data_IF_371751827542
#
_entry.id   IF_371751827542
#
_cell.length_a   1.000
_cell.length_b   1.000
_cell.length_c   1.000
_cell.angle_alpha   90.00
_cell.angle_beta   90.00
_cell.angle_gamma   90.00
#
_symmetry.space_group_name_H-M   'P 1'
#
loop_
_entity.id
_entity.type
_entity.pdbx_description
1 polymer ?
#
# COMPACT_ATOMS: atom_id res chain seq x y z
N UNK A 1 18.40 -20.57 -78.88
CA UNK A 1 16.71 -20.85 -78.98
C UNK A 1 16.41 -21.65 -77.86
N UNK A 2 15.17 -21.84 -77.98
CA UNK A 2 13.69 -22.42 -77.17
C UNK A 2 13.32 -21.11 -75.92
N UNK A 3 12.10 -20.77 -75.80
CA UNK A 3 11.39 -21.25 -75.80
C UNK A 3 9.61 -20.48 -76.24
N UNK A 4 8.77 -21.47 -77.20
CA UNK A 4 7.27 -21.10 -77.34
C UNK A 4 6.69 -21.47 -76.21
N UNK A 5 5.68 -20.93 -76.40
CA UNK A 5 4.13 -20.91 -75.00
C UNK A 5 3.20 -21.65 -75.31
N UNK A 6 2.15 -22.00 -74.91
CA UNK A 6 1.06 -22.16 -74.66
C UNK A 6 0.26 -23.19 -73.22
N UNK A 7 -0.60 -22.60 -72.38
CA UNK A 7 -1.46 -23.07 -71.85
C UNK A 7 -2.49 -23.85 -72.87
N UNK A 8 -3.64 -24.46 -72.50
CA UNK A 8 -4.28 -25.49 -71.03
C UNK A 8 -4.89 -26.45 -71.19
N UNK A 9 -5.58 -27.33 -70.02
CA UNK A 9 -6.56 -27.84 -70.10
C UNK A 9 -6.51 -28.66 -68.36
N UNK A 10 -7.41 -29.06 -67.41
CA UNK A 10 -9.06 -29.44 -67.49
C UNK A 10 -9.34 -29.34 -66.65
N UNK A 11 -10.31 -28.55 -65.72
CA UNK A 11 -11.36 -29.16 -65.01
C UNK A 11 -11.67 -30.23 -63.71
N UNK A 12 -11.68 -29.68 -62.81
CA UNK A 12 -12.52 -29.92 -61.85
C UNK A 12 -12.43 -31.22 -60.80
N UNK A 13 -12.46 -30.63 -59.88
CA UNK A 13 -12.92 -31.65 -58.02
C UNK A 13 -13.13 -30.90 -57.30
N UNK A 14 -14.18 -30.68 -57.22
CA UNK A 14 -14.74 -29.83 -55.64
C UNK A 14 -14.86 -30.89 -54.34
N UNK A 15 -14.08 -30.95 -53.45
CA UNK A 15 -14.19 -31.65 -52.02
C UNK A 15 -13.39 -30.80 -51.13
N UNK A 16 -15.08 -29.82 -50.85
CA UNK A 16 -15.08 -29.36 -49.19
C UNK A 16 -14.39 -30.31 -48.39
N UNK A 17 -13.17 -29.95 -47.71
CA UNK A 17 -12.73 -30.44 -46.86
C UNK A 17 -12.95 -29.38 -45.50
N UNK A 18 -14.13 -29.93 -44.62
CA UNK A 18 -14.54 -29.50 -43.27
C UNK A 18 -13.03 -30.34 -42.66
N UNK A 19 -11.90 -29.26 -42.68
CA UNK A 19 -11.48 -29.33 -41.72
C UNK A 19 -11.32 -28.89 -40.41
N UNK A 20 -12.14 -29.57 -39.90
CA UNK A 20 -12.57 -29.00 -38.04
C UNK A 20 -10.82 -28.47 -37.33
N UNK A 21 -10.58 -27.58 -37.11
CA UNK A 21 -10.09 -26.89 -36.68
C UNK A 21 -10.47 -27.40 -34.76
N UNK A 22 -9.45 -27.99 -34.54
CA UNK A 22 -9.23 -29.04 -32.99
C UNK A 22 -9.70 -27.52 -32.45
N UNK A 23 -10.69 -27.84 -31.40
CA UNK A 23 -11.60 -27.15 -30.30
C UNK A 23 -10.14 -26.73 -29.15
N UNK A 24 -9.17 -25.80 -29.81
CA UNK A 24 -7.95 -25.35 -28.59
C UNK A 24 -8.36 -23.62 -28.02
N UNK A 25 -8.99 -23.73 -28.50
CA UNK A 25 -9.84 -21.57 -27.90
C UNK A 25 -10.30 -21.54 -27.63
N UNK A 26 -10.79 -22.34 -26.26
CA UNK A 26 -11.79 -22.37 -25.38
C UNK A 26 -10.88 -22.06 -24.02
N UNK A 27 -9.50 -22.09 -23.98
CA UNK A 27 -8.41 -22.41 -22.53
C UNK A 27 -7.33 -21.69 -22.70
N UNK A 28 -7.54 -20.26 -22.94
CA UNK A 28 -7.11 -19.37 -22.55
C UNK A 28 -7.11 -18.13 -21.61
N UNK A 29 -7.50 -18.77 -20.48
CA UNK A 29 -7.44 -18.71 -19.21
C UNK A 29 -6.21 -18.68 -18.78
N UNK A 30 -5.96 -17.69 -17.81
CA UNK A 30 -4.80 -17.23 -17.07
C UNK A 30 -4.07 -18.46 -16.49
N UNK A 31 -2.75 -18.55 -16.77
CA UNK A 31 -1.95 -19.80 -16.18
C UNK A 31 -2.27 -20.43 -15.12
N UNK A 32 -2.43 -21.93 -14.33
CA UNK A 32 -2.82 -22.13 -13.13
C UNK A 32 -1.49 -21.41 -11.94
N UNK A 33 -2.35 -21.47 -11.00
CA UNK A 33 -1.03 -21.12 -9.53
C UNK A 33 -0.57 -22.07 -9.18
N UNK A 34 0.69 -22.89 -9.60
CA UNK A 34 0.93 -23.81 -8.96
C UNK A 34 1.98 -22.98 -7.89
N UNK A 35 2.33 -23.89 -6.80
CA UNK A 35 3.47 -24.07 -5.98
C UNK A 35 4.67 -22.72 -6.64
N UNK A 36 5.56 -23.81 -7.78
CA UNK A 36 6.58 -22.95 -8.56
C UNK A 36 6.56 -21.17 -8.72
N UNK A 37 5.08 -21.31 -9.25
CA UNK A 37 4.50 -20.47 -10.21
C UNK A 37 4.06 -19.28 -8.85
N UNK A 38 3.87 -19.18 -7.49
CA UNK A 38 3.53 -18.90 -6.87
C UNK A 38 5.02 -18.45 -6.20
N UNK A 39 5.87 -18.95 -6.05
CA UNK A 39 6.97 -18.59 -5.57
C UNK A 39 8.07 -18.08 -6.51
N UNK A 40 8.08 -17.95 -7.68
CA UNK A 40 8.51 -17.04 -8.79
C UNK A 40 7.91 -15.53 -8.53
N UNK A 41 6.43 -15.91 -8.44
CA UNK A 41 5.72 -14.13 -8.26
C UNK A 41 6.02 -13.80 -6.97
N UNK A 42 6.16 -14.32 -5.70
CA UNK A 42 6.41 -13.92 -4.87
C UNK A 42 8.01 -14.01 -4.55
N UNK A 43 8.72 -14.11 -4.87
CA UNK A 43 10.19 -13.92 -5.18
C UNK A 43 10.76 -12.44 -5.71
N UNK A 44 10.26 -12.21 -6.93
CA UNK A 44 10.12 -11.17 -7.85
C UNK A 44 9.32 -10.03 -7.31
N UNK A 45 8.77 -10.38 -6.49
CA UNK A 45 7.69 -9.19 -5.85
C UNK A 45 8.20 -8.48 -4.78
N UNK A 46 9.02 -9.53 -3.66
CA UNK A 46 9.87 -9.16 -2.43
C UNK A 46 11.09 -8.71 -2.74
N UNK A 47 11.62 -8.95 -3.90
CA UNK A 47 12.94 -8.64 -4.14
C UNK A 47 12.99 -7.15 -4.86
N UNK A 48 11.90 -6.27 -5.07
CA UNK A 48 11.53 -5.36 -5.62
C UNK A 48 11.01 -4.16 -4.83
N UNK A 49 10.61 -4.49 -3.89
CA UNK A 49 9.61 -3.91 -2.71
C UNK A 49 9.56 -4.10 -1.25
N UNK A 50 9.78 -3.00 -0.38
CA UNK A 50 9.58 -3.08 0.95
C UNK A 50 7.72 -3.88 0.50
N UNK A 51 7.41 -5.33 1.65
CA UNK A 51 6.50 -5.49 1.65
C UNK A 51 5.96 -5.86 2.95
N UNK A 52 4.57 -5.97 3.58
CA UNK A 52 4.31 -6.59 4.57
C UNK A 52 4.04 -8.41 3.89
N UNK A 53 3.15 -8.68 4.82
CA UNK A 53 2.81 -10.67 4.59
C UNK A 53 1.44 -9.88 3.50
N UNK A 54 0.79 -9.35 4.29
CA UNK A 54 -0.66 -9.35 3.92
C UNK A 54 -0.60 -8.54 2.25
N UNK A 55 0.49 -7.59 1.83
CA UNK A 55 0.50 -6.79 0.63
C UNK A 55 0.66 -8.16 0.10
N UNK A 56 1.87 -9.01 0.03
CA UNK A 56 2.59 -10.01 -1.30
C UNK A 56 1.30 -10.91 -1.28
N UNK A 57 0.46 -11.40 0.25
CA UNK A 57 -1.14 -12.37 0.06
C UNK A 57 -1.94 -11.33 -1.05
N UNK A 58 -2.31 -10.20 -1.00
CA UNK A 58 -3.03 -9.36 -1.85
C UNK A 58 -2.69 -9.33 -3.48
N UNK A 59 -1.26 -9.35 -3.43
CA UNK A 59 -1.04 -9.49 -4.69
C UNK A 59 -1.47 -11.26 -5.30
N UNK A 60 -1.05 -12.19 -4.75
CA UNK A 60 -1.18 -13.87 -5.09
C UNK A 60 -2.87 -14.10 -4.96
N UNK A 61 -3.61 -13.43 -4.10
CA UNK A 61 -5.25 -13.70 -4.67
C UNK A 61 -5.77 -12.77 -5.47
N UNK A 62 -5.43 -11.69 -5.78
CA UNK A 62 -5.91 -11.26 -6.93
C UNK A 62 -5.58 -11.52 -8.20
N UNK A 63 -4.20 -12.54 -7.96
CA UNK A 63 -3.82 -13.41 -9.48
C UNK A 63 -4.31 -14.58 -9.40
N UNK A 64 -4.49 -14.81 -8.42
CA UNK A 64 -5.82 -16.23 -8.03
C UNK A 64 -7.11 -15.53 -8.68
N UNK A 65 -7.73 -14.29 -8.30
CA UNK A 65 -8.78 -14.15 -8.10
C UNK A 65 -9.64 -14.00 -9.99
N UNK A 66 -8.22 -13.30 -10.72
CA UNK A 66 -8.68 -13.03 -12.00
C UNK A 66 -8.60 -14.25 -12.95
N UNK A 67 -7.52 -15.68 -12.27
CA UNK A 67 -7.91 -16.94 -13.32
C UNK A 67 -9.15 -17.47 -12.61
N UNK A 68 -10.15 -17.55 -11.70
CA UNK A 68 -10.87 -17.95 -10.95
C UNK A 68 -12.21 -17.63 -11.80
N UNK A 69 -12.14 -16.18 -12.19
CA UNK A 69 -13.42 -15.42 -13.23
C UNK A 69 -13.14 -16.08 -14.57
N UNK A 70 -12.13 -16.80 -15.11
CA UNK A 70 -12.55 -17.99 -16.20
C UNK A 70 -12.42 -19.21 -16.26
N UNK A 71 -13.33 -20.00 -14.99
CA UNK A 71 -13.57 -21.13 -14.80
C UNK A 71 -14.77 -21.45 -13.97
N UNK A 72 -15.68 -22.15 -14.40
CA UNK A 72 -17.03 -22.64 -14.01
C UNK A 72 -17.00 -22.36 -12.18
N UNK A 73 -17.97 -22.02 -11.81
CA UNK A 73 -18.28 -21.83 -10.01
C UNK A 73 -17.61 -23.08 -9.25
N UNK A 74 -17.74 -24.57 -9.93
CA UNK A 74 -17.47 -25.59 -9.18
C UNK A 74 -15.85 -25.87 -9.52
N UNK A 75 -15.39 -25.87 -10.31
CA UNK A 75 -13.75 -25.91 -10.85
C UNK A 75 -13.23 -24.74 -10.08
N UNK A 76 -14.16 -23.13 -10.30
CA UNK A 76 -13.25 -22.64 -9.22
C UNK A 76 -12.99 -22.54 -8.04
N UNK A 77 -14.06 -23.35 -7.48
CA UNK A 77 -14.16 -23.31 -6.01
C UNK A 77 -13.26 -23.81 -5.39
N UNK A 78 -12.87 -25.49 -6.14
CA UNK A 78 -11.81 -26.51 -5.83
C UNK A 78 -10.46 -25.85 -6.19
N UNK A 79 -10.39 -25.23 -7.03
CA UNK A 79 -9.01 -24.67 -7.41
C UNK A 79 -8.66 -23.59 -6.63
N UNK A 80 -9.69 -22.78 -5.68
CA UNK A 80 -9.30 -21.54 -4.62
C UNK A 80 -8.98 -22.46 -3.26
N UNK A 81 -9.70 -23.91 -3.02
CA UNK A 81 -9.67 -24.37 -1.87
C UNK A 81 -7.53 -25.03 -2.21
N UNK A 82 -7.35 -25.18 -3.36
CA UNK A 82 -6.33 -25.99 -3.01
C UNK A 82 -5.28 -25.60 -3.05
N UNK A 83 -5.47 -23.53 -3.50
CA UNK A 83 -4.11 -22.76 -3.85
C UNK A 83 -3.98 -21.68 -2.32
N UNK A 84 -4.99 -21.78 -2.01
CA UNK A 84 -4.85 -21.15 -0.55
C UNK A 84 -3.85 -21.63 0.21
N UNK A 85 -3.72 -22.43 0.86
CA UNK A 85 -3.05 -22.74 1.50
C UNK A 85 -1.18 -22.99 1.08
N UNK A 86 -1.61 -22.84 -0.43
CA UNK A 86 -0.10 -22.94 -0.89
C UNK A 86 0.39 -21.32 -0.84
N UNK A 87 -0.37 -20.28 -1.12
CA UNK A 87 -0.02 -18.98 -0.68
C UNK A 87 0.48 -18.96 0.62
N UNK A 88 -0.33 -19.10 1.64
CA UNK A 88 -0.17 -19.62 2.80
C UNK A 88 1.30 -19.78 3.34
N UNK A 89 1.28 -21.29 2.36
CA UNK A 89 2.53 -22.00 3.41
C UNK A 89 4.27 -21.37 2.69
N UNK A 90 3.73 -20.07 1.00
CA UNK A 90 4.97 -19.27 0.62
C UNK A 90 4.99 -17.89 1.56
N UNK A 91 3.84 -17.60 1.94
CA UNK A 91 4.05 -16.19 2.86
C UNK A 91 4.84 -16.57 4.29
N UNK A 92 4.71 -17.78 5.06
CA UNK A 92 5.23 -18.29 6.05
C UNK A 92 6.68 -18.91 5.94
N UNK A 93 6.86 -19.87 4.67
CA UNK A 93 8.39 -19.83 4.08
C UNK A 93 8.97 -18.47 3.90
N UNK A 94 8.57 -17.70 3.83
CA UNK A 94 9.16 -15.80 3.47
C UNK A 94 9.59 -15.30 4.74
N UNK A 95 8.44 -15.68 5.46
CA UNK A 95 8.84 -14.82 7.33
C UNK A 95 9.71 -15.66 7.79
N UNK A 96 9.71 -17.09 7.86
CA UNK A 96 10.78 -17.98 8.67
C UNK A 96 12.33 -17.19 8.32
N UNK A 97 12.16 -17.15 6.43
CA UNK A 97 13.22 -17.30 6.11
C UNK A 97 13.96 -15.35 6.56
N UNK A 98 13.04 -14.66 7.06
CA UNK A 98 13.53 -13.16 7.20
C UNK A 98 13.46 -12.18 5.95
N UNK A 99 12.81 -12.69 5.11
CA UNK A 99 12.29 -11.75 3.79
C UNK A 99 11.31 -11.28 4.29
N UNK A 100 10.30 -11.53 4.38
CA UNK A 100 9.09 -10.51 5.33
C UNK A 100 9.10 -10.52 6.39
N UNK A 101 9.35 -8.95 6.94
CA UNK A 101 9.41 -8.58 8.29
C UNK A 101 8.30 -7.41 8.38
N UNK A 102 7.31 -7.84 8.71
CA UNK A 102 6.28 -6.75 9.08
C UNK A 102 6.20 -5.62 10.14
N UNK A 103 7.39 -6.15 10.98
CA UNK A 103 7.99 -5.01 12.21
C UNK A 103 8.80 -3.95 11.75
N UNK A 104 9.75 -4.37 11.06
CA UNK A 104 10.84 -3.71 10.18
C UNK A 104 10.16 -2.47 9.00
N UNK A 105 8.86 -3.56 8.53
CA UNK A 105 8.09 -2.96 7.58
C UNK A 105 7.51 -1.83 8.02
N UNK A 106 6.76 -1.55 9.70
CA UNK A 106 5.89 -0.76 10.11
C UNK A 106 6.90 0.07 10.86
N UNK A 107 7.96 0.20 11.30
CA UNK A 107 9.10 0.45 11.72
C UNK A 107 9.34 2.15 10.70
N UNK A 108 9.79 1.25 9.42
CA UNK A 108 10.45 2.16 8.83
C UNK A 108 9.03 3.56 8.01
N UNK A 109 8.18 2.57 7.95
CA UNK A 109 6.80 3.38 7.87
C UNK A 109 6.16 4.65 8.53
N UNK A 110 6.53 3.93 10.17
CA UNK A 110 5.79 4.89 11.12
C UNK A 110 7.15 6.39 11.36
N UNK A 111 8.23 5.64 10.98
CA UNK A 111 9.48 7.00 11.10
C UNK A 111 9.27 8.23 9.90
N UNK A 112 9.34 7.91 8.55
CA UNK A 112 9.02 8.32 7.34
C UNK A 112 7.49 9.38 7.57
N UNK A 113 6.45 8.54 8.13
CA UNK A 113 5.56 9.31 8.31
C UNK A 113 5.97 10.31 9.33
N UNK A 114 6.07 9.97 10.50
CA UNK A 114 6.50 10.96 11.68
C UNK A 114 7.29 12.18 11.43
N UNK A 115 8.21 11.75 10.34
CA UNK A 115 9.41 13.26 9.61
C UNK A 115 8.85 13.88 8.87
N UNK A 116 7.81 13.18 8.39
CA UNK A 116 6.90 13.73 7.40
C UNK A 116 5.60 14.87 7.89
N UNK A 117 5.40 14.68 9.07
CA UNK A 117 4.24 15.51 9.54
C UNK A 117 3.30 14.47 9.91
N UNK A 118 3.38 13.41 9.86
CA UNK A 118 1.95 12.97 10.54
C UNK A 118 1.45 12.44 11.78
N UNK A 119 -0.09 12.63 12.10
CA UNK A 119 -0.14 12.20 13.67
C UNK A 119 -0.24 10.68 13.94
N UNK A 120 0.10 10.36 15.03
CA UNK A 120 0.12 8.39 15.54
C UNK A 120 -0.74 8.16 14.99
N UNK A 121 -1.85 8.40 14.77
CA UNK A 121 -3.01 8.05 14.47
C UNK A 121 -3.39 7.79 13.29
N UNK A 122 -3.01 8.38 11.94
CA UNK A 122 -2.88 8.59 10.75
C UNK A 122 -1.97 6.99 10.35
N UNK A 123 -0.90 7.00 11.25
CA UNK A 123 0.19 6.29 11.10
C UNK A 123 -0.25 4.94 11.16
N UNK A 124 -0.95 4.84 12.48
CA UNK A 124 -1.70 3.18 12.63
C UNK A 124 -2.65 3.11 11.93
N UNK A 125 -3.82 3.69 11.41
CA UNK A 125 -4.68 3.16 10.37
C UNK A 125 -3.86 3.16 9.15
N UNK A 126 -2.36 3.82 8.49
CA UNK A 126 -2.21 3.18 7.05
C UNK A 126 -1.71 2.35 7.12
N UNK A 127 -1.09 1.76 8.51
CA UNK A 127 -0.42 0.37 8.53
C UNK A 127 -1.15 -0.73 8.87
N UNK A 128 -2.38 -0.31 9.21
CA UNK A 128 -3.41 -1.26 9.41
C UNK A 128 -4.34 -1.97 7.98
N UNK A 129 -4.55 -0.46 7.12
CA UNK A 129 -4.67 -1.00 5.82
C UNK A 129 -3.67 -1.57 4.95
N UNK A 130 -2.09 -1.71 5.64
CA UNK A 130 -0.98 -2.25 5.11
C UNK A 130 -1.21 -4.05 5.58
N UNK A 131 -2.25 -3.89 6.45
CA UNK A 131 -2.54 -5.05 7.37
C UNK A 131 -1.58 -5.73 8.12
N UNK A 132 -0.65 -4.74 8.67
CA UNK A 132 -0.25 -4.89 9.94
C UNK A 132 -0.67 -4.98 11.20
N UNK A 133 -0.12 -5.88 11.99
CA UNK A 133 -0.66 -6.21 13.30
C UNK A 133 -1.22 -5.19 14.32
N UNK A 134 -1.70 -5.23 14.97
CA UNK A 134 -2.50 -3.60 15.56
C UNK A 134 -1.22 -3.41 16.99
N UNK A 135 -0.77 -4.27 17.31
CA UNK A 135 0.49 -4.86 18.45
C UNK A 135 1.10 -4.10 17.39
N UNK A 136 2.27 -5.05 16.78
CA UNK A 136 3.22 -4.39 15.41
C UNK A 136 3.52 -2.88 15.33
N UNK A 137 1.92 -2.71 14.96
CA UNK A 137 1.82 -1.13 14.65
C UNK A 137 2.24 -0.39 15.45
N UNK A 138 1.72 -0.56 16.98
CA UNK A 138 2.04 0.64 18.45
C UNK A 138 3.79 0.39 18.03
N UNK A 139 4.00 -1.21 18.54
CA UNK A 139 6.04 -0.97 18.80
C UNK A 139 6.52 -0.24 18.10
N UNK A 140 6.13 -0.31 16.82
CA UNK A 140 6.79 0.25 15.45
C UNK A 140 6.70 1.85 15.26
N UNK A 141 5.57 2.70 15.88
CA UNK A 141 5.09 3.65 15.96
C UNK A 141 5.83 4.33 17.95
N UNK A 142 6.21 3.64 18.68
CA UNK A 142 7.12 3.72 19.84
C UNK A 142 8.55 3.97 19.10
N UNK A 143 8.88 2.70 18.85
CA UNK A 143 10.14 2.99 18.22
C UNK A 143 10.84 4.06 17.21
N UNK A 144 9.62 4.15 16.56
CA UNK A 144 10.08 5.79 15.65
C UNK A 144 9.53 6.84 16.37
N UNK A 145 8.86 6.42 17.64
CA UNK A 145 8.84 8.12 18.25
C UNK A 145 10.11 8.15 19.42
N UNK A 146 11.24 7.28 19.67
CA UNK A 146 12.21 7.13 20.34
C UNK A 146 13.41 7.43 19.31
N UNK A 147 13.63 7.18 18.27
CA UNK A 147 14.47 8.15 17.18
C UNK A 147 13.84 9.61 16.82
N UNK A 148 12.87 9.76 16.49
CA UNK A 148 12.67 11.25 16.66
C UNK A 148 13.01 12.14 17.68
N UNK A 149 12.06 11.55 18.62
CA UNK A 149 12.47 12.45 20.16
C UNK A 149 13.56 11.98 20.82
N UNK A 150 14.87 11.95 19.88
CA UNK A 150 16.28 11.61 20.31
C UNK A 150 17.14 12.45 20.31
N UNK A 151 16.54 13.08 21.15
CA UNK A 151 17.06 14.55 22.04
C UNK A 151 16.41 15.14 23.35
N UNK A 152 15.48 14.46 23.31
CA UNK A 152 14.34 14.62 24.62
C UNK A 152 15.44 13.67 25.54
N UNK A 153 14.46 13.91 27.16
CA UNK A 153 15.16 13.01 28.09
C UNK A 153 14.89 11.48 28.23
N UNK A 154 16.12 10.62 28.40
CA UNK A 154 16.08 9.02 28.08
C UNK A 154 15.58 8.59 28.55
N UNK A 155 14.57 8.89 29.66
CA UNK A 155 13.38 8.13 30.44
C UNK A 155 12.35 8.68 30.38
N UNK A 156 11.73 9.17 29.58
CA UNK A 156 10.30 9.64 28.93
C UNK A 156 9.12 7.51 29.17
N UNK A 157 8.41 8.14 29.58
CA UNK A 157 7.32 7.09 29.56
C UNK A 157 7.14 7.23 28.47
N UNK A 158 6.59 5.64 27.93
CA UNK A 158 5.64 5.88 26.65
C UNK A 158 4.54 6.32 26.28
N UNK A 159 3.86 7.17 27.01
CA UNK A 159 2.60 8.33 26.59
C UNK A 159 3.77 9.68 26.33
N UNK A 160 4.20 10.11 27.11
CA UNK A 160 5.35 11.30 27.28
C UNK A 160 6.09 11.23 26.12
N UNK A 161 7.06 10.17 25.59
CA UNK A 161 7.41 9.82 24.41
C UNK A 161 6.51 10.34 23.26
N UNK A 162 5.39 9.36 22.67
CA UNK A 162 4.38 9.86 21.89
C UNK A 162 4.19 11.13 21.99
N UNK A 163 3.41 11.72 22.95
CA UNK A 163 3.17 13.02 23.47
C UNK A 163 4.25 14.08 22.36
N UNK A 164 5.51 14.09 22.67
CA UNK A 164 6.75 15.04 22.19
C UNK A 164 7.11 14.66 21.04
N UNK A 165 7.15 13.32 20.34
CA UNK A 165 7.39 13.19 18.53
C UNK A 165 5.94 13.30 17.76
N UNK A 166 4.78 13.51 18.55
CA UNK A 166 3.12 13.89 18.29
C UNK A 166 3.33 15.43 17.86
N UNK A 167 4.01 16.41 18.58
CA UNK A 167 3.89 17.17 18.75
C UNK A 167 5.30 18.12 18.14
N UNK A 168 6.26 17.76 17.60
CA UNK A 168 7.24 17.71 16.39
C UNK A 168 6.73 17.12 14.97
N UNK A 169 5.96 16.64 15.11
CA UNK A 169 5.28 16.04 13.66
C UNK A 169 4.14 17.00 13.18
N UNK A 170 3.83 17.49 14.62
CA UNK A 170 2.19 18.65 14.41
C UNK A 170 3.13 20.20 14.01
N UNK A 171 4.39 20.09 14.60
CA UNK A 171 5.11 21.29 14.49
C UNK A 171 5.39 21.45 12.93
N UNK A 172 5.71 20.00 11.84
CA UNK A 172 6.07 19.94 10.66
C UNK A 172 5.22 20.10 9.69
N UNK A 173 4.21 19.16 9.85
CA UNK A 173 3.05 19.50 9.32
C UNK A 173 2.57 21.00 9.12
N UNK A 174 2.62 21.91 10.36
CA UNK A 174 1.74 23.79 10.47
C UNK A 174 2.88 24.12 9.72
N UNK A 175 4.25 24.09 9.91
CA UNK A 175 4.98 24.54 8.67
C UNK A 175 5.37 24.48 7.29
N UNK A 176 5.08 23.27 6.86
CA UNK A 176 4.56 22.64 5.21
C UNK A 176 3.22 23.32 4.97
N UNK A 177 2.14 23.55 5.76
CA UNK A 177 1.22 23.91 5.64
C UNK A 177 0.93 25.62 5.64
N UNK A 178 1.66 26.01 6.88
CA UNK A 178 1.66 27.47 6.80
C UNK A 178 0.35 27.83 7.75
N UNK A 179 0.21 26.87 8.74
CA UNK A 179 -0.86 26.63 9.66
C UNK A 179 -0.33 27.68 10.71
N UNK A 180 -1.12 28.20 11.69
CA UNK A 180 -0.99 28.12 13.04
C UNK A 180 0.01 29.74 12.94
N UNK A 181 1.01 29.27 13.77
CA UNK A 181 2.04 30.55 13.59
C UNK A 181 3.00 30.79 12.60
N UNK A 182 2.50 29.93 11.74
CA UNK A 182 3.78 30.19 10.32
C UNK A 182 2.73 30.34 9.17
N UNK A 183 1.35 31.31 8.97
CA UNK A 183 0.86 31.84 8.84
C UNK A 183 1.45 33.18 7.56
N UNK A 184 1.32 33.33 6.33
CA UNK A 184 1.84 34.64 5.89
C UNK A 184 0.97 35.68 5.73
N UNK A 185 -0.37 35.30 6.24
CA UNK A 185 -1.53 36.03 6.63
C UNK A 185 -1.84 36.44 7.78
N UNK A 186 -1.46 37.48 8.23
CA UNK A 186 -2.04 38.08 9.40
C UNK A 186 -3.61 37.51 9.52
N UNK A 187 -3.90 37.00 10.94
CA UNK A 187 -5.61 36.51 11.16
C UNK A 187 -6.28 38.16 11.38
N UNK A 188 -7.42 38.10 10.53
CA UNK A 188 -8.59 38.64 10.49
C UNK A 188 -9.04 39.77 11.56
N UNK A 189 -9.34 40.45 11.82
CA UNK A 189 -10.15 41.31 13.17
C UNK A 189 -10.57 40.93 13.02
N UNK A 190 -11.70 40.36 12.54
CA UNK A 190 -13.49 39.39 12.38
C UNK A 190 -13.30 38.00 13.13
N UNK A 191 -14.14 38.19 14.78
CA UNK A 191 -13.97 37.24 15.18
C UNK A 191 -14.22 35.58 14.89
N UNK A 192 -15.18 35.79 13.34
CA UNK A 192 -16.24 35.03 12.98
C UNK A 192 -15.47 34.21 11.99
N UNK A 193 -14.23 35.07 10.90
CA UNK A 193 -13.41 34.58 10.24
C UNK A 193 -12.10 34.11 10.36
N UNK A 194 -11.85 34.54 11.72
CA UNK A 194 -10.53 33.49 12.73
C UNK A 194 -10.82 32.32 12.81
N UNK A 195 -12.09 32.29 13.45
CA UNK A 195 -13.27 30.84 13.93
C UNK A 195 -13.08 29.76 12.07
N UNK A 196 -13.48 30.51 11.38
CA UNK A 196 -13.54 29.72 10.29
C UNK A 196 -12.17 29.34 9.75
N UNK A 197 -11.24 30.44 9.69
CA UNK A 197 -9.86 29.73 9.17
C UNK A 197 -9.50 28.81 10.77
N UNK A 198 -9.68 28.90 11.39
CA UNK A 198 -8.94 28.37 13.04
C UNK A 198 -10.00 26.56 12.58
N UNK A 199 -10.82 26.48 12.34
CA UNK A 199 -11.71 25.05 12.35
C UNK A 199 -11.31 24.47 10.60
N UNK A 200 -10.81 25.77 9.82
CA UNK A 200 -10.06 24.65 8.77
C UNK A 200 -9.13 24.23 8.76
N UNK A 201 -8.06 24.61 9.15
CA UNK A 201 -6.77 24.28 9.51
C UNK A 201 -7.13 23.22 10.79
N UNK A 202 -7.57 23.23 12.33
CA UNK A 202 -7.75 22.17 13.02
C UNK A 202 -8.60 21.00 11.81
N UNK A 203 -9.20 21.16 11.17
CA UNK A 203 -9.83 19.73 10.41
C UNK A 203 -8.75 19.06 9.60
N UNK A 204 -8.12 20.17 8.50
CA UNK A 204 -6.93 19.68 8.15
C UNK A 204 -5.76 18.56 9.00
N UNK A 205 -5.79 19.30 10.42
CA UNK A 205 -4.95 18.28 10.98
C UNK A 205 -5.58 17.14 11.36
N UNK A 206 -6.43 17.64 12.12
CA UNK A 206 -7.31 15.85 12.34
C UNK A 206 -7.15 14.78 11.35
N UNK A 207 -7.16 15.49 10.25
CA UNK A 207 -7.13 14.29 8.58
C UNK A 207 -5.41 13.81 8.61
N UNK A 208 -5.06 14.57 9.35
CA UNK A 208 -3.47 14.34 9.39
C UNK A 208 -3.18 13.14 10.23
N UNK A 209 -4.17 13.06 11.27
CA UNK A 209 -4.42 12.37 12.39
C UNK A 209 -3.59 12.77 14.13
N UNK A 210 -3.98 14.20 14.26
CA UNK A 210 -3.55 15.06 15.29
C UNK A 210 -4.92 14.89 16.29
N UNK A 211 -4.38 14.79 17.75
CA UNK A 211 -5.62 14.91 18.93
C UNK A 211 -5.46 16.44 18.78
N UNK A 212 -6.52 16.63 19.95
CA UNK A 212 -7.43 18.27 19.36
C UNK A 212 -6.49 18.91 20.56
N UNK A 213 -5.33 17.82 21.22
CA UNK A 213 -4.67 19.30 21.97
C UNK A 213 -3.39 19.54 21.63
N UNK A 214 -3.38 18.89 20.52
CA UNK A 214 -1.71 19.03 19.98
C UNK A 214 -2.42 19.90 19.11
N UNK A 215 -3.64 20.28 18.44
CA UNK A 215 -3.69 20.72 17.39
C UNK A 215 -4.19 22.10 18.10
N UNK A 216 -4.78 22.69 19.69
CA UNK A 216 -4.85 23.92 20.18
C UNK A 216 -3.78 24.17 20.34
N UNK A 217 -2.40 23.71 20.76
CA UNK A 217 -1.14 23.68 21.42
C UNK A 217 -0.65 24.06 19.79
N UNK A 218 -0.77 23.97 18.71
CA UNK A 218 -0.11 24.35 17.72
C UNK A 218 -0.79 25.47 17.09
N UNK A 219 -2.23 25.76 17.08
CA UNK A 219 -2.72 26.71 16.31
C UNK A 219 -2.89 28.00 16.96
N UNK A 220 -2.80 27.65 18.35
CA UNK A 220 -3.66 29.08 19.19
C UNK A 220 -2.08 29.60 19.73
N UNK A 221 -0.67 29.39 19.00
CA UNK A 221 0.70 29.99 19.44
C UNK A 221 0.37 31.40 18.65
N UNK A 222 1.21 32.25 18.76
CA UNK A 222 1.54 33.57 18.23
C UNK A 222 2.73 33.46 17.27
N UNK A 223 2.15 33.99 16.09
CA UNK A 223 3.21 33.98 14.45
C UNK A 223 3.88 34.44 15.17
N UNK A 224 5.10 33.40 14.57
CA UNK A 224 6.19 33.38 14.35
C UNK A 224 6.65 34.94 13.71
N UNK A 225 7.48 35.98 13.61
CA UNK A 225 8.51 37.20 13.10
C UNK A 225 8.93 36.37 12.32
N UNK A 226 8.60 36.42 10.58
CA UNK A 226 9.43 35.99 9.70
C UNK A 226 11.04 36.93 9.89
#
# INVERSE_FOLDING_TARGET
MTRAPRMPTKDGASGQAEGAQPARDLAAGTRPLTAARIRNIAEHYVGQRESSARMLRNVLERRLQRRLRSLAPEVAAEEREAVLPLIDAEIARLEAAGVLQDARYAEMKARSALSSGRGGRRILQDLARKGIASETAREALLEAAREVAGTAEPDLDQFDLLRTAEAEAADVFARKRRLGPYRTEPLPEDRSERSRIWRREAAAMTRAGFGLDTIRWVLDRQPEEN
#
